data_IF_264537234666
#
_entry.id   IF_264537234666
#
_cell.length_a   1.000
_cell.length_b   1.000
_cell.length_c   1.000
_cell.angle_alpha   90.00
_cell.angle_beta   90.00
_cell.angle_gamma   90.00
#
_symmetry.space_group_name_H-M   'P 1'
#
loop_
_entity.id
_entity.type
_entity.pdbx_description
1 polymer ?
#
# COMPACT_ATOMS: atom_id res chain seq x y z
N UNK A 1 -4.65 38.11 3.10
CA UNK A 1 -4.34 38.37 3.56
C UNK A 1 -4.63 37.44 5.01
N UNK A 2 -3.73 35.98 5.28
CA UNK A 2 -3.60 35.11 5.90
C UNK A 2 -4.18 35.45 7.29
N UNK A 3 -5.05 34.82 7.71
CA UNK A 3 -6.07 34.54 9.12
C UNK A 3 -4.51 34.51 10.11
N UNK A 4 -4.71 35.35 11.49
CA UNK A 4 -3.97 34.85 12.62
C UNK A 4 -4.67 33.34 12.93
N UNK A 5 -5.36 32.46 13.05
CA UNK A 5 -5.89 31.17 12.72
C UNK A 5 -4.88 30.35 12.26
N UNK A 6 -5.13 30.83 10.56
CA UNK A 6 -4.37 29.62 9.72
C UNK A 6 -2.83 30.37 9.81
N UNK A 7 -2.19 31.05 10.58
CA UNK A 7 -0.99 31.01 11.02
C UNK A 7 -0.27 30.29 12.00
N UNK A 8 -1.30 30.04 12.65
CA UNK A 8 -1.03 29.05 13.92
C UNK A 8 -1.09 27.50 13.56
N UNK A 9 -2.05 27.34 12.60
CA UNK A 9 -2.12 25.96 12.28
C UNK A 9 -1.14 25.83 11.32
N UNK A 10 -0.81 26.40 10.56
CA UNK A 10 0.72 26.31 9.87
C UNK A 10 1.97 25.85 10.79
N UNK A 11 2.01 26.97 11.62
CA UNK A 11 3.14 26.80 12.62
C UNK A 11 3.27 25.42 13.32
N UNK A 12 1.77 24.93 13.28
CA UNK A 12 1.94 23.56 14.70
C UNK A 12 2.33 22.51 13.31
N UNK A 13 1.86 22.70 12.26
CA UNK A 13 2.07 21.35 10.72
C UNK A 13 3.77 21.72 10.50
N UNK A 14 4.45 22.66 10.72
CA UNK A 14 5.87 23.06 10.68
C UNK A 14 6.18 22.50 11.91
N UNK A 15 6.40 22.51 13.03
CA UNK A 15 6.56 21.65 14.40
C UNK A 15 6.80 20.30 14.03
N UNK A 16 5.08 19.44 13.90
CA UNK A 16 5.52 18.05 13.54
C UNK A 16 6.14 17.76 12.72
N UNK A 17 5.95 18.30 11.28
CA UNK A 17 6.41 17.79 10.78
C UNK A 17 8.62 17.93 10.57
N UNK A 18 8.78 18.97 11.44
CA UNK A 18 10.14 19.03 12.31
C UNK A 18 10.42 18.33 12.99
N UNK A 19 9.36 17.78 13.97
CA UNK A 19 9.07 16.26 15.00
C UNK A 19 9.86 15.14 13.90
N UNK A 20 9.12 15.28 13.04
CA UNK A 20 9.15 13.48 12.26
C UNK A 20 10.16 13.88 11.37
N UNK A 21 11.18 14.58 11.24
CA UNK A 21 12.49 14.77 10.01
C UNK A 21 13.65 14.63 11.50
N UNK A 22 13.55 15.20 12.54
CA UNK A 22 14.20 14.67 13.72
C UNK A 22 14.44 13.48 14.16
N UNK A 23 13.06 13.06 14.57
CA UNK A 23 12.92 11.82 14.90
C UNK A 23 13.69 10.34 14.74
N UNK A 24 13.86 9.75 16.01
CA UNK A 24 14.66 8.72 15.78
C UNK A 24 13.59 7.37 15.85
N UNK A 25 14.31 6.00 15.65
CA UNK A 25 12.69 4.64 15.11
C UNK A 25 11.72 4.61 16.40
N UNK A 26 12.28 5.11 17.66
CA UNK A 26 10.77 4.70 18.25
C UNK A 26 10.16 5.97 18.33
N UNK A 27 10.78 7.30 18.44
CA UNK A 27 9.60 8.37 18.36
C UNK A 27 8.81 8.46 16.80
N UNK A 28 9.53 7.87 15.89
CA UNK A 28 8.92 7.80 14.92
C UNK A 28 7.75 6.93 14.59
N UNK A 29 7.90 5.83 15.71
CA UNK A 29 7.42 5.10 15.64
C UNK A 29 5.79 5.48 16.60
N UNK A 30 6.33 6.07 17.29
CA UNK A 30 4.77 6.84 18.30
C UNK A 30 4.18 7.83 17.59
N UNK A 31 4.77 8.80 16.51
CA UNK A 31 4.31 9.84 15.88
C UNK A 31 3.05 8.82 14.57
N UNK A 32 3.72 7.78 14.10
CA UNK A 32 3.07 6.52 13.29
C UNK A 32 1.81 6.27 14.24
N UNK A 33 2.32 5.67 15.29
CA UNK A 33 0.53 5.23 15.76
C UNK A 33 -0.03 6.09 16.75
N UNK A 34 0.19 7.56 16.41
CA UNK A 34 -1.12 8.75 16.65
C UNK A 34 -1.54 9.00 15.93
N UNK A 35 -1.07 8.78 14.40
CA UNK A 35 -1.17 9.12 13.18
C UNK A 35 -2.38 8.57 12.77
N UNK A 36 -2.20 7.35 12.79
CA UNK A 36 -3.18 5.60 12.32
C UNK A 36 -3.87 6.24 13.38
N UNK A 37 -4.30 6.48 14.25
CA UNK A 37 -5.43 6.50 15.20
C UNK A 37 -6.50 7.89 15.55
N UNK A 38 -5.71 8.56 15.12
CA UNK A 38 -6.09 9.76 14.51
C UNK A 38 -6.85 10.26 13.36
N UNK A 39 -6.78 9.45 12.21
CA UNK A 39 -6.83 9.52 11.32
C UNK A 39 -7.41 8.97 10.11
N UNK A 40 -7.41 7.39 10.47
CA UNK A 40 -8.19 6.51 10.23
C UNK A 40 -9.60 6.55 9.65
N UNK A 41 -10.01 6.33 8.53
CA UNK A 41 -10.98 6.45 7.58
C UNK A 41 -11.48 7.67 7.55
N UNK A 42 -10.68 9.06 7.22
CA UNK A 42 -10.88 10.40 6.84
C UNK A 42 -10.58 10.86 5.13
N UNK A 43 -11.41 11.26 4.89
CA UNK A 43 -11.69 11.78 3.40
C UNK A 43 -10.37 12.74 3.08
N UNK A 44 -10.31 13.35 1.61
CA UNK A 44 -8.96 13.88 1.18
C UNK A 44 -9.09 15.87 2.22
N UNK A 45 -10.38 16.25 1.70
CA UNK A 45 -10.33 17.38 2.68
C UNK A 45 -10.30 17.13 4.39
N UNK A 46 -10.65 16.37 5.03
CA UNK A 46 -10.32 16.45 6.46
C UNK A 46 -9.00 16.27 6.43
N UNK A 47 -8.14 15.03 5.53
CA UNK A 47 -6.52 15.61 6.20
C UNK A 47 -6.20 16.50 5.44
N UNK A 48 -6.33 17.10 4.30
CA UNK A 48 -6.26 18.62 4.13
C UNK A 48 -6.63 19.76 5.27
N UNK A 49 -7.66 19.77 5.74
CA UNK A 49 -8.11 20.71 6.86
C UNK A 49 -7.13 20.38 8.19
N UNK A 50 -6.54 19.48 8.57
CA UNK A 50 -6.12 18.82 9.94
C UNK A 50 -4.35 19.44 9.27
N UNK A 51 -4.06 19.08 8.31
CA UNK A 51 -2.64 19.42 8.08
C UNK A 51 -2.50 20.91 6.97
N UNK A 52 -3.48 21.96 7.45
CA UNK A 52 -3.58 23.50 7.31
C UNK A 52 -3.07 23.31 5.68
N UNK A 53 -3.72 22.51 4.82
CA UNK A 53 -3.32 21.79 3.13
C UNK A 53 -1.92 21.62 3.08
N UNK A 54 -1.47 20.93 3.76
CA UNK A 54 0.13 20.63 3.54
C UNK A 54 0.12 19.23 4.02
N UNK A 55 -1.11 18.11 3.45
CA UNK A 55 -1.23 17.36 4.35
C UNK A 55 -0.20 15.92 3.17
N UNK A 56 0.37 16.26 1.51
CA UNK A 56 0.82 15.77 0.77
C UNK A 56 2.58 15.99 1.11
N UNK A 57 2.80 17.22 1.89
CA UNK A 57 3.76 16.89 2.76
C UNK A 57 4.59 15.94 3.82
N UNK A 58 3.46 15.19 4.21
CA UNK A 58 3.76 14.21 5.11
C UNK A 58 3.38 13.37 4.47
N UNK A 59 2.87 12.88 3.69
CA UNK A 59 3.05 11.70 2.90
C UNK A 59 4.31 11.72 1.92
N UNK A 60 4.97 12.89 1.61
CA UNK A 60 6.15 12.68 0.70
C UNK A 60 7.06 12.53 1.81
N UNK A 61 7.26 12.93 2.83
CA UNK A 61 8.41 12.36 4.20
C UNK A 61 7.97 10.65 4.60
N UNK A 62 6.67 10.41 4.26
CA UNK A 62 6.29 8.82 4.86
C UNK A 62 6.85 8.12 3.93
N UNK A 63 6.57 8.07 2.36
CA UNK A 63 7.19 7.65 1.58
C UNK A 63 8.85 7.79 1.41
N UNK A 64 9.67 8.41 1.43
CA UNK A 64 10.76 9.20 1.45
C UNK A 64 11.47 7.80 2.32
N UNK A 65 10.74 8.26 3.76
CA UNK A 65 11.29 7.03 4.48
C UNK A 65 11.30 5.34 4.60
N UNK A 66 10.24 5.37 3.43
CA UNK A 66 9.82 3.75 3.42
C UNK A 66 10.78 3.65 2.24
N UNK A 67 11.07 4.55 1.49
CA UNK A 67 12.39 4.39 0.68
C UNK A 67 13.37 3.91 0.68
N UNK A 68 14.33 4.41 2.06
CA UNK A 68 15.09 4.61 2.75
C UNK A 68 15.15 3.31 3.47
N UNK A 69 14.04 2.44 4.40
CA UNK A 69 13.84 1.62 5.28
C UNK A 69 13.27 0.24 4.95
N UNK A 70 12.47 0.12 4.02
CA UNK A 70 11.57 -1.00 3.66
C UNK A 70 12.43 -2.57 3.67
N UNK A 71 13.69 -2.42 3.50
CA UNK A 71 14.74 -3.48 3.45
C UNK A 71 15.06 -3.60 4.58
N UNK A 72 14.88 -2.89 5.70
CA UNK A 72 15.61 -2.91 7.19
C UNK A 72 14.45 -3.37 8.55
N UNK A 73 13.26 -3.48 8.27
CA UNK A 73 11.80 -3.31 8.47
C UNK A 73 12.04 -2.92 10.29
N UNK A 74 12.67 -1.84 10.38
CA UNK A 74 11.64 -0.72 11.06
C UNK A 74 10.77 -0.28 11.14
N UNK A 75 9.67 -0.59 11.94
CA UNK A 75 7.87 0.16 11.81
C UNK A 75 7.20 -0.04 10.97
N UNK A 76 7.76 -0.73 10.20
CA UNK A 76 7.47 -1.10 8.41
C UNK A 76 5.97 -1.09 8.36
N UNK A 77 5.15 -2.11 9.19
CA UNK A 77 3.81 -2.14 9.24
C UNK A 77 2.88 -1.08 9.40
N UNK A 78 3.60 0.17 10.51
CA UNK A 78 2.74 1.44 11.15
C UNK A 78 3.26 1.88 9.49
N UNK A 79 4.34 2.07 9.17
CA UNK A 79 4.73 3.07 7.70
C UNK A 79 3.37 3.12 6.77
N UNK A 80 3.21 1.76 6.33
CA UNK A 80 2.17 1.38 5.63
C UNK A 80 0.86 1.64 5.55
N UNK A 81 0.67 1.26 6.87
CA UNK A 81 -0.79 2.06 7.20
C UNK A 81 -1.27 3.13 7.28
N UNK A 82 0.04 3.84 7.62
CA UNK A 82 0.20 5.63 7.62
C UNK A 82 -0.17 5.84 6.46
N UNK A 83 0.70 5.16 5.24
CA UNK A 83 0.20 5.59 3.99
C UNK A 83 -0.91 5.46 3.60
N UNK A 84 -1.55 3.93 3.65
CA UNK A 84 -2.81 3.44 3.31
C UNK A 84 -3.97 4.55 3.93
N UNK A 85 -3.73 5.28 4.73
CA UNK A 85 -4.71 6.18 4.83
C UNK A 85 -4.92 7.49 4.25
N UNK A 86 -3.72 7.87 3.43
CA UNK A 86 -3.72 8.69 2.31
C UNK A 86 -4.60 8.08 0.87
N UNK A 87 -4.07 6.97 0.88
CA UNK A 87 -4.22 6.12 -0.36
C UNK A 87 -5.91 5.40 -0.35
N UNK A 88 -6.60 5.55 0.89
CA UNK A 88 -7.65 5.33 1.12
C UNK A 88 -9.00 6.28 1.31
N UNK A 89 -8.40 7.93 1.31
CA UNK A 89 -9.14 8.83 1.27
C UNK A 89 -9.87 9.18 0.35
N UNK A 90 -11.00 9.41 0.51
CA UNK A 90 -11.94 9.51 -0.82
C UNK A 90 -11.97 10.95 -1.45
N UNK A 91 -11.60 11.03 -2.78
CA UNK A 91 -11.51 12.13 -3.52
C UNK A 91 -9.86 12.35 -3.52
N UNK A 92 -9.12 11.51 -2.98
CA UNK A 92 -7.72 11.89 -2.94
C UNK A 92 -6.71 11.12 -4.15
N UNK A 93 -7.26 11.12 -5.03
CA UNK A 93 -6.31 10.69 -5.97
C UNK A 93 -5.22 10.86 -6.58
N UNK A 94 -4.93 12.77 -5.81
CA UNK A 94 -3.74 13.13 -5.94
C UNK A 94 -2.66 12.32 -4.84
N UNK A 95 -2.90 11.68 -3.89
CA UNK A 95 -2.24 10.81 -2.99
C UNK A 95 -1.47 9.73 -3.92
N UNK A 96 -2.60 9.27 -4.42
CA UNK A 96 -1.98 7.98 -5.16
C UNK A 96 -1.26 7.90 -6.09
N UNK A 97 -1.37 9.13 -7.10
CA UNK A 97 -0.33 9.61 -7.70
C UNK A 97 0.99 10.50 -7.35
N UNK A 98 0.99 10.60 -6.56
CA UNK A 98 2.48 10.99 -5.33
C UNK A 98 3.59 10.11 -5.04
N UNK A 99 2.50 8.84 -4.51
CA UNK A 99 3.01 7.28 -4.43
C UNK A 99 3.57 6.75 -5.63
N UNK A 100 2.59 7.18 -6.50
CA UNK A 100 3.39 6.36 -7.44
C UNK A 100 4.80 6.78 -8.12
N UNK A 101 4.72 8.05 -8.38
CA UNK A 101 5.35 8.99 -9.07
C UNK A 101 6.99 8.82 -8.25
N UNK A 102 6.96 8.41 -6.98
CA UNK A 102 7.96 7.90 -6.29
C UNK A 102 8.56 6.16 -6.63
N UNK A 103 7.59 5.71 -7.71
CA UNK A 103 7.86 4.35 -7.86
C UNK A 103 7.22 3.30 -6.49
N UNK A 104 6.32 3.58 -5.80
CA UNK A 104 5.49 2.60 -4.72
C UNK A 104 4.97 1.40 -5.50
N UNK A 105 4.30 1.40 -6.64
CA UNK A 105 4.12 0.17 -6.68
C UNK A 105 6.05 -0.76 -6.70
N UNK A 106 6.16 -0.50 -7.00
CA UNK A 106 7.98 -1.36 -7.23
C UNK A 106 8.52 -1.85 -5.97
N UNK A 107 8.07 -1.04 -4.78
CA UNK A 107 8.71 -1.06 -3.24
C UNK A 107 7.84 -1.58 -2.74
N UNK A 108 6.52 -1.70 -3.29
CA UNK A 108 5.36 -2.74 -2.25
C UNK A 108 5.35 -4.29 -2.76
N UNK A 109 5.96 -4.20 -4.13
CA UNK A 109 5.99 -5.66 -4.57
C UNK A 109 7.40 -6.66 -3.98
N UNK A 110 8.38 -5.35 -4.00
CA UNK A 110 9.87 -5.89 -3.60
C UNK A 110 9.67 -6.55 -2.22
N UNK A 111 8.87 -5.47 -1.11
CA UNK A 111 8.91 -5.71 0.21
C UNK A 111 7.71 -7.54 0.28
N UNK A 112 6.97 -7.94 -0.77
CA UNK A 112 6.50 -9.13 -0.62
C UNK A 112 7.79 -10.46 -0.84
N UNK A 113 8.68 -10.18 -1.82
CA UNK A 113 9.54 -11.11 -2.00
C UNK A 113 11.01 -10.87 -0.90
N UNK A 114 10.65 -10.05 -0.06
CA UNK A 114 11.80 -10.32 1.34
C UNK A 114 11.49 -10.79 1.92
N UNK A 115 12.64 -12.28 2.56
CA UNK A 115 11.95 -13.05 3.18
C UNK A 115 12.13 -13.28 4.69
N UNK A 116 12.84 -12.10 5.28
CA UNK A 116 13.23 -11.41 6.61
C UNK A 116 11.93 -10.99 6.92
N UNK A 117 11.04 -10.27 6.40
CA UNK A 117 9.90 -9.52 6.67
C UNK A 117 8.50 -10.41 7.17
N UNK A 118 8.18 -10.07 8.38
CA UNK A 118 7.09 -10.25 8.69
C UNK A 118 5.95 -10.89 7.64
N UNK A 119 5.29 -11.13 7.65
CA UNK A 119 3.72 -11.81 6.83
C UNK A 119 2.68 -10.53 6.85
N UNK A 120 2.50 -9.73 8.13
CA UNK A 120 1.93 -8.69 8.56
C UNK A 120 2.16 -7.59 7.80
N UNK A 121 3.32 -7.20 7.38
CA UNK A 121 4.41 -6.08 7.01
C UNK A 121 3.58 -6.38 5.20
N UNK A 122 4.21 -7.86 4.84
CA UNK A 122 3.71 -8.58 3.45
C UNK A 122 2.81 -7.95 3.16
N UNK A 123 1.71 -8.76 4.08
CA UNK A 123 -0.38 -8.03 3.87
C UNK A 123 -0.52 -6.62 4.12
N UNK A 124 0.18 -6.10 4.39
CA UNK A 124 -0.14 -4.31 4.19
C UNK A 124 0.30 -3.57 3.07
N UNK A 125 1.67 -4.56 3.05
CA UNK A 125 1.94 -4.18 1.49
C UNK A 125 1.18 -4.66 0.04
N UNK A 126 -0.21 -5.62 0.55
CA UNK A 126 -0.68 -6.65 -0.45
C UNK A 126 -1.93 -5.11 -0.28
N UNK A 127 -2.43 -4.95 0.47
CA UNK A 127 -3.68 -4.18 0.99
C UNK A 127 -3.68 -2.74 0.37
N UNK A 128 -1.99 -2.14 -0.01
CA UNK A 128 -1.93 -1.03 -0.69
C UNK A 128 -2.42 -0.99 -2.07
N UNK A 129 -1.59 -2.04 -2.03
CA UNK A 129 -1.90 -2.60 -3.87
C UNK A 129 -3.65 -2.62 -4.34
N UNK A 130 -4.08 -3.08 -3.20
CA UNK A 130 -5.52 -3.39 -3.51
C UNK A 130 -6.06 -1.80 -4.00
N UNK A 131 -5.29 -1.45 -2.77
CA UNK A 131 -6.14 0.23 -3.16
C UNK A 131 -6.08 0.74 -4.43
N UNK A 132 -4.38 1.02 -4.59
CA UNK A 132 -4.54 1.36 -6.00
C UNK A 132 -4.86 0.59 -6.95
N UNK A 133 -4.81 -0.62 -6.82
CA UNK A 133 -5.82 -1.27 -8.16
C UNK A 133 -7.25 -0.77 -8.34
N UNK A 134 -8.18 -0.61 -6.94
CA UNK A 134 -9.14 -0.04 -7.15
C UNK A 134 -9.80 0.89 -7.62
N UNK A 135 -8.68 2.27 -7.47
CA UNK A 135 -8.70 3.30 -8.20
C UNK A 135 -8.69 3.52 -9.67
N UNK A 136 -8.65 1.85 -10.56
CA UNK A 136 -9.47 2.10 -11.45
C UNK A 136 -8.11 1.28 -12.33
N UNK A 137 -8.22 0.67 -13.76
CA UNK A 137 -8.06 0.33 -14.81
C UNK A 137 -6.17 0.09 -15.23
N UNK A 138 -6.25 1.63 -15.57
CA UNK A 138 -4.62 2.01 -15.62
C UNK A 138 -3.99 1.98 -14.97
N UNK A 139 -4.27 1.83 -13.28
CA UNK A 139 -3.51 1.68 -11.94
C UNK A 139 -3.15 -0.16 -11.88
N UNK A 140 -4.42 -0.95 -12.16
CA UNK A 140 -4.35 -2.49 -12.47
C UNK A 140 -3.43 -3.15 -13.35
N UNK A 141 -3.42 -1.92 -14.61
CA UNK A 141 -2.91 -2.07 -15.72
C UNK A 141 -0.86 -1.64 -15.08
N UNK A 142 -0.56 -0.78 -14.28
CA UNK A 142 0.65 -0.42 -13.96
C UNK A 142 1.60 -1.25 -13.03
N UNK A 143 -0.01 -2.35 -12.06
CA UNK A 143 0.46 -3.49 -10.94
C UNK A 143 1.68 -4.57 -12.04
N UNK A 144 0.39 -4.91 -12.61
CA UNK A 144 0.51 -5.96 -13.86
C UNK A 144 1.87 -5.74 -14.70
N UNK A 145 2.09 -4.63 -15.10
CA UNK A 145 3.67 -4.17 -15.70
C UNK A 145 4.63 -3.83 -15.32
N UNK A 146 4.92 -3.91 -14.14
CA UNK A 146 5.79 -3.68 -12.62
C UNK A 146 5.81 -5.55 -11.92
N UNK A 147 5.46 -6.44 -12.91
CA UNK A 147 5.41 -8.02 -12.75
C UNK A 147 4.66 -8.20 -11.76
N UNK A 148 3.30 -7.61 -11.51
CA UNK A 148 2.56 -7.67 -9.84
C UNK A 148 1.96 -9.05 -10.21
N UNK A 149 1.89 -9.62 -11.08
CA UNK A 149 0.97 -10.98 -11.10
C UNK A 149 2.03 -11.88 -10.51
N UNK A 150 3.08 -11.90 -11.17
CA UNK A 150 4.50 -12.72 -10.98
C UNK A 150 4.93 -12.47 -9.13
N UNK A 151 5.19 -11.26 -8.90
CA UNK A 151 5.36 -11.68 -7.20
C UNK A 151 3.94 -12.17 -6.73
N UNK A 152 3.00 -11.35 -6.69
CA UNK A 152 1.60 -11.97 -5.89
C UNK A 152 1.29 -13.67 -6.43
N UNK A 153 1.64 -13.96 -6.95
CA UNK A 153 1.49 -15.13 -7.33
C UNK A 153 2.81 -16.20 -6.42
N UNK A 154 3.74 -15.97 -6.92
CA UNK A 154 4.52 -16.50 -6.21
C UNK A 154 4.48 -16.52 -4.40
N UNK A 155 3.97 -14.70 -3.73
CA UNK A 155 3.52 -14.70 -2.30
C UNK A 155 2.05 -15.70 -1.84
N UNK A 156 1.46 -15.70 -3.28
CA UNK A 156 0.66 -16.50 -2.64
C UNK A 156 0.93 -18.00 -2.53
N UNK A 157 1.81 -18.32 -2.96
CA UNK A 157 1.90 -20.22 -3.03
C UNK A 157 3.18 -20.08 -1.97
N UNK A 158 3.91 -19.23 -1.51
CA UNK A 158 4.59 -19.37 -0.44
C UNK A 158 4.35 -18.79 0.57
N UNK A 159 3.33 -17.79 0.98
CA UNK A 159 2.91 -17.40 1.87
C UNK A 159 2.18 -18.40 3.60
N UNK A 160 2.88 -18.19 4.73
CA UNK A 160 2.27 -19.13 5.83
C UNK A 160 0.93 -18.17 5.68
N UNK A 161 0.65 -17.36 6.27
CA UNK A 161 -0.59 -16.48 6.61
C UNK A 161 -2.11 -17.05 5.91
N UNK A 162 -3.07 -17.99 6.26
CA UNK A 162 -4.02 -17.85 6.05
C UNK A 162 -4.79 -16.07 5.03
N UNK A 163 -4.99 -15.47 5.73
CA UNK A 163 -5.70 -13.88 5.57
C UNK A 163 -4.66 -12.76 4.32
N UNK A 164 -3.18 -13.29 4.14
CA UNK A 164 -2.59 -12.84 3.71
C UNK A 164 -3.00 -13.52 2.19
N UNK A 165 -2.76 -15.25 2.24
CA UNK A 165 -2.82 -15.12 1.03
C UNK A 165 -4.35 -14.79 0.32
N UNK A 166 -5.60 -15.07 1.62
CA UNK A 166 -6.77 -14.46 0.94
C UNK A 166 -6.55 -12.93 0.43
N UNK A 167 -5.91 -12.32 1.28
CA UNK A 167 -6.04 -10.72 0.49
C UNK A 167 -5.27 -10.73 -0.99
N UNK A 168 -4.08 -11.78 -1.23
CA UNK A 168 -3.63 -11.19 -2.38
C UNK A 168 -4.76 -12.62 -3.09
N UNK A 169 -5.45 -13.67 -3.23
CA UNK A 169 -6.39 -13.89 -3.88
C UNK A 169 -7.28 -12.61 -4.68
N UNK A 170 -7.86 -12.13 -3.66
CA UNK A 170 -8.67 -10.65 -3.95
C UNK A 170 -7.97 -10.26 -4.88
N UNK A 171 -6.69 -9.70 -4.44
CA UNK A 171 -6.16 -8.61 -5.67
C UNK A 171 -6.00 -9.47 -6.88
N UNK A 172 -5.29 -10.78 -7.52
CA UNK A 172 -5.13 -11.27 -8.18
C UNK A 172 -6.62 -11.34 -9.19
N UNK A 173 -7.83 -11.38 -8.66
CA UNK A 173 -8.82 -11.35 -9.18
C UNK A 173 -9.29 -10.57 -10.07
N UNK A 174 -9.43 -9.25 -8.56
CA UNK A 174 -9.10 -7.85 -9.35
C UNK A 174 -8.55 -7.33 -10.53
N UNK A 175 -7.08 -8.12 -10.39
CA UNK A 175 -6.58 -7.56 -11.62
C UNK A 175 -6.69 -7.91 -12.65
N UNK A 176 -7.57 -9.79 -12.44
CA UNK A 176 -7.75 -9.68 -14.12
C UNK A 176 -9.43 -9.58 -14.65
N UNK A 177 -10.27 -8.93 -13.55
CA UNK A 177 -11.60 -8.05 -13.33
C UNK A 177 -11.63 -6.75 -14.07
N UNK A 178 -12.50 -6.63 -15.41
CA UNK A 178 -12.50 -5.15 -15.99
C UNK A 178 -11.16 -5.36 -16.54
N UNK A 179 -9.74 -5.98 -16.75
CA UNK A 179 -8.63 -5.83 -17.31
C UNK A 179 -8.04 -6.73 -18.43
N UNK A 180 -8.78 -6.68 -19.90
CA UNK A 180 -8.90 -7.54 -20.90
C UNK A 180 -6.85 -7.42 -21.32
N UNK A 181 -6.32 -6.50 -21.48
CA UNK A 181 -4.87 -6.28 -21.38
C UNK A 181 -4.45 -7.30 -20.48
N UNK A 182 -4.41 -7.27 -19.44
CA UNK A 182 -3.83 -8.51 -18.64
C UNK A 182 -4.17 -9.99 -17.90
N UNK A 183 -5.41 -10.14 -18.51
CA UNK A 183 -6.49 -10.75 -17.97
C UNK A 183 -5.78 -12.31 -18.36
N UNK A 184 -5.12 -12.57 -18.85
CA UNK A 184 -4.23 -13.67 -19.94
C UNK A 184 -3.01 -13.73 -19.15
N UNK A 185 -2.24 -12.70 -18.15
CA UNK A 185 -1.11 -12.50 -17.48
C UNK A 185 -1.59 -13.11 -16.07
N UNK A 186 -2.70 -12.76 -15.35
CA UNK A 186 -3.11 -13.43 -14.15
C UNK A 186 -3.66 -14.53 -14.76
N UNK A 187 -4.42 -15.28 -15.53
CA UNK A 187 -4.82 -15.91 -15.48
C UNK A 187 -3.56 -17.29 -15.50
N UNK A 188 -2.60 -16.82 -16.34
CA UNK A 188 -1.29 -17.81 -16.35
C UNK A 188 -0.74 -18.14 -15.30
N UNK A 189 -0.54 -16.43 -14.68
CA UNK A 189 -0.11 -16.41 -12.79
C UNK A 189 -0.82 -17.88 -12.11
N UNK A 190 -1.99 -17.71 -11.97
CA UNK A 190 -2.87 -18.26 -11.27
C UNK A 190 -2.48 -19.68 -11.52
N UNK A 191 -2.52 -20.80 -12.89
CA UNK A 191 -2.10 -21.75 -13.36
C UNK A 191 -0.61 -22.05 -12.33
N UNK A 192 0.40 -20.84 -12.52
CA UNK A 192 1.36 -21.51 -12.05
C UNK A 192 1.53 -21.46 -10.59
N UNK A 193 0.61 -21.26 -9.77
CA UNK A 193 0.22 -21.53 -8.59
C UNK A 193 -0.26 -22.87 -8.27
N UNK A 194 -0.82 -23.27 -8.91
CA UNK A 194 -1.48 -24.87 -8.80
C UNK A 194 -0.34 -25.94 -8.81
N UNK A 195 1.02 -25.76 -9.66
CA UNK A 195 2.12 -26.24 -8.95
C UNK A 195 2.83 -26.20 -8.07
N UNK A 196 2.39 -25.39 -6.97
CA UNK A 196 3.14 -25.14 -5.73
C UNK A 196 2.89 -26.68 -4.90
N UNK A 197 3.38 -26.78 -3.31
CA UNK A 197 2.98 -27.66 -2.50
C UNK A 197 2.00 -26.89 -1.40
N UNK A 198 1.86 -25.69 -1.42
CA UNK A 198 0.29 -25.02 -0.81
C UNK A 198 -0.72 -25.69 -0.80
N UNK A 199 -1.60 -26.55 -0.34
CA UNK A 199 -3.03 -27.02 -0.48
C UNK A 199 -3.75 -25.44 -0.48
N UNK A 200 -3.95 -24.87 0.41
CA UNK A 200 -4.70 -23.91 0.46
C UNK A 200 -4.15 -22.64 -0.74
N UNK A 201 -2.99 -22.71 -1.50
CA UNK A 201 -2.60 -21.85 -2.34
C UNK A 201 -3.10 -22.16 -3.38
N UNK A 202 -3.16 -23.78 -4.12
CA UNK A 202 -4.31 -24.20 -4.99
C UNK A 202 -5.58 -23.90 -5.18
N UNK A 203 -5.92 -24.50 -3.56
CA UNK A 203 -7.26 -24.04 -3.61
C UNK A 203 -8.03 -22.85 -4.06
N UNK A 204 -6.99 -21.48 -3.80
CA UNK A 204 -7.39 -19.99 -3.35
C UNK A 204 -7.37 -19.66 -5.23
N UNK A 205 -6.02 -19.99 -5.53
CA UNK A 205 -5.92 -20.21 -7.02
C UNK A 205 -6.65 -20.93 -8.08
N UNK A 206 -7.34 -22.16 -7.60
CA UNK A 206 -8.38 -22.95 -8.38
C UNK A 206 -9.72 -22.02 -8.23
N UNK A 207 -10.14 -21.46 -7.51
CA UNK A 207 -11.31 -20.55 -7.28
C UNK A 207 -11.76 -19.19 -7.96
N UNK A 208 -10.29 -18.98 -7.72
CA UNK A 208 -9.92 -17.16 -8.90
C UNK A 208 -10.22 -17.89 -10.01
N UNK A 209 -9.44 -18.77 -10.73
CA UNK A 209 -9.62 -19.35 -11.95
C UNK A 209 -11.10 -19.69 -12.82
N UNK A 210 -12.15 -20.23 -11.17
CA UNK A 210 -13.25 -20.81 -11.81
C UNK A 210 -14.58 -19.71 -12.13
N UNK A 211 -13.92 -17.95 -11.48
CA UNK A 211 -15.00 -16.66 -12.06
C UNK A 211 -14.16 -16.25 -12.70
N UNK A 212 -12.98 -16.28 -13.51
CA UNK A 212 -12.51 -15.41 -14.28
C UNK A 212 -12.88 -16.52 -15.74
N UNK A 213 -13.49 -17.37 -16.04
CA UNK A 213 -13.99 -17.92 -17.02
C UNK A 213 -15.37 -16.89 -17.58
#
# INVERSE_FOLDING_TARGET
>A
MISAKEQEAIRKLMVFLQEWDGAHKVTRSHILNNFIRSNDGKTEPELEVEFSQGASLFLARLTAWLRMTYMYSTCLNKLLKSIGIFLSAASGCRYIIEFLDIGGVLILLEILGLNHLKEEDKRESVKLLQLIANAGRKYKELICESYGVQSLAKFLATSNSAEAQEDVRVLLDSLGHDNPKYQNQVYKGLIAVLSCTCPRAQQLALQTLVVMQ
#
